data_IF_545893866025
#
_entry.id   IF_545893866025
#
_cell.length_a   1.000
_cell.length_b   1.000
_cell.length_c   1.000
_cell.angle_alpha   90.00
_cell.angle_beta   90.00
_cell.angle_gamma   90.00
#
_symmetry.space_group_name_H-M   'P 1'
#
loop_
_entity.id
_entity.type
_entity.pdbx_description
1 polymer ?
#
# COMPACT_ATOMS: atom_id res chain seq x y z
N UNK A 1 7.79 -10.56 1.14
CA UNK A 1 5.79 -10.91 1.50
C UNK A 1 6.17 -11.93 2.88
N UNK A 2 5.96 -11.16 4.02
CA UNK A 2 5.48 -11.47 4.87
C UNK A 2 6.45 -12.00 5.46
N UNK A 3 6.46 -11.53 6.90
CA UNK A 3 7.92 -12.23 8.22
C UNK A 3 7.24 -13.02 8.86
N UNK A 4 5.92 -13.29 8.72
CA UNK A 4 5.26 -14.77 9.89
C UNK A 4 3.88 -15.61 8.77
N UNK A 5 3.85 -16.64 8.58
CA UNK A 5 3.23 -17.13 8.01
C UNK A 5 1.96 -17.46 8.28
N UNK A 6 1.14 -16.83 9.54
CA UNK A 6 -0.12 -16.56 9.54
C UNK A 6 -0.77 -15.18 9.14
N UNK A 7 0.48 -14.03 8.74
CA UNK A 7 -0.07 -13.06 8.39
C UNK A 7 -0.10 -13.37 6.38
N UNK A 8 0.99 -13.91 5.86
CA UNK A 8 1.06 -14.78 4.34
C UNK A 8 -0.14 -15.05 4.38
N UNK A 9 -0.63 -16.12 4.97
CA UNK A 9 -2.19 -16.48 4.75
C UNK A 9 -3.42 -15.60 5.09
N UNK A 10 -3.27 -14.32 6.09
CA UNK A 10 -4.58 -13.23 5.88
C UNK A 10 -4.51 -12.58 4.50
N UNK A 11 -2.93 -12.19 4.01
CA UNK A 11 -2.92 -11.72 3.13
C UNK A 11 -3.41 -11.93 1.34
N UNK A 12 -3.27 -13.58 1.38
CA UNK A 12 -3.57 -14.48 0.26
C UNK A 12 -5.22 -14.36 0.55
N UNK A 13 -5.89 -14.71 1.21
CA UNK A 13 -7.40 -14.83 1.82
C UNK A 13 -7.91 -13.58 1.29
N UNK A 14 -7.33 -12.13 1.59
CA UNK A 14 -7.78 -10.62 1.23
C UNK A 14 -7.71 -10.98 -0.53
N UNK A 15 -6.96 -11.86 -1.14
CA UNK A 15 -6.76 -11.39 -2.17
C UNK A 15 -5.55 -10.43 -2.93
N UNK A 16 -4.72 -9.94 -1.89
CA UNK A 16 -3.70 -9.15 -2.21
C UNK A 16 -2.38 -9.69 -2.86
N UNK A 17 -2.60 -10.83 -3.35
CA UNK A 17 -1.46 -11.87 -3.92
C UNK A 17 -1.80 -12.34 -5.04
N UNK A 18 -1.09 -12.10 -6.18
CA UNK A 18 -1.19 -12.79 -7.61
C UNK A 18 -0.25 -13.91 -7.78
N UNK A 19 -0.62 -14.48 -8.83
CA UNK A 19 0.68 -15.15 -9.48
C UNK A 19 0.30 -15.34 -11.04
N UNK A 20 1.35 -14.74 -11.38
CA UNK A 20 1.67 -14.14 -12.99
C UNK A 20 0.44 -13.61 -12.98
N UNK A 21 -0.77 -13.90 -14.12
CA UNK A 21 -1.97 -13.27 -14.41
C UNK A 21 -3.20 -13.46 -13.42
N UNK A 22 -3.45 -14.53 -12.67
CA UNK A 22 -3.81 -14.82 -11.56
C UNK A 22 -4.51 -14.31 -10.41
N UNK A 23 -5.24 -13.64 -10.02
CA UNK A 23 -5.31 -13.61 -7.83
C UNK A 23 -5.40 -14.60 -7.56
N UNK A 24 -5.35 -15.03 -6.52
CA UNK A 24 -5.36 -16.10 -5.78
C UNK A 24 -5.78 -15.43 -4.27
N UNK A 25 -6.99 -16.37 -4.00
CA UNK A 25 -7.37 -16.13 -2.73
C UNK A 25 -7.32 -17.08 -1.62
N UNK A 26 -6.91 -18.36 -2.35
CA UNK A 26 -6.98 -19.57 -1.64
C UNK A 26 -5.83 -19.93 -0.93
N UNK A 27 -5.54 -20.00 0.13
CA UNK A 27 -4.46 -20.59 0.99
C UNK A 27 -3.68 -21.61 0.47
N UNK A 28 -4.19 -22.61 0.49
CA UNK A 28 -3.78 -24.21 -0.31
C UNK A 28 -3.83 -23.91 -1.55
N UNK A 29 -3.33 -23.37 -2.06
CA UNK A 29 -3.11 -22.68 -3.52
C UNK A 29 -1.94 -23.36 -3.96
N UNK A 30 -1.21 -24.68 -4.79
CA UNK A 30 -0.31 -25.07 -4.52
C UNK A 30 0.15 -24.52 -5.93
N UNK A 31 2.11 -24.03 -5.90
CA UNK A 31 2.90 -23.14 -6.66
C UNK A 31 3.51 -24.31 -7.61
N UNK A 32 3.55 -23.96 -8.53
CA UNK A 32 4.59 -25.23 -9.37
C UNK A 32 6.18 -23.87 -9.58
N UNK A 33 7.25 -24.96 -9.41
CA UNK A 33 8.41 -24.38 -9.64
C UNK A 33 8.71 -22.80 -10.15
N UNK A 34 8.08 -23.12 -11.56
CA UNK A 34 8.41 -22.19 -12.45
C UNK A 34 7.62 -21.13 -12.54
N UNK A 35 6.19 -20.55 -11.68
CA UNK A 35 5.85 -19.98 -11.57
C UNK A 35 6.15 -19.24 -10.19
N UNK A 36 6.80 -20.04 -8.94
CA UNK A 36 7.27 -19.32 -8.41
C UNK A 36 7.93 -17.87 -8.16
N UNK A 37 8.63 -17.10 -9.61
CA UNK A 37 9.49 -16.18 -9.57
C UNK A 37 7.96 -15.08 -10.03
N UNK A 38 6.87 -15.27 -10.67
CA UNK A 38 5.49 -14.99 -11.06
C UNK A 38 4.73 -14.28 -9.56
N UNK A 39 4.89 -14.75 -8.33
CA UNK A 39 3.95 -14.39 -7.16
C UNK A 39 4.71 -12.85 -6.90
N UNK A 40 3.50 -11.98 -7.25
CA UNK A 40 3.64 -10.37 -7.28
C UNK A 40 2.20 -10.16 -6.37
N UNK A 41 2.35 -8.81 -5.25
CA UNK A 41 1.46 -7.98 -4.90
C UNK A 41 -0.23 -7.67 -6.30
N UNK A 42 -1.19 -7.39 -5.90
CA UNK A 42 -1.45 -7.09 -6.90
C UNK A 42 -1.57 -5.59 -7.20
N UNK A 43 -1.77 -5.15 -8.19
CA UNK A 43 -1.63 -3.53 -8.20
C UNK A 43 -2.22 -2.93 -7.41
N UNK A 44 -3.69 -2.90 -7.26
CA UNK A 44 -4.55 -2.42 -6.57
C UNK A 44 -4.24 -2.29 -4.72
N UNK A 45 -3.27 -3.41 -4.73
CA UNK A 45 -3.15 -3.76 -2.86
C UNK A 45 -2.37 -2.35 -2.32
N UNK A 46 -3.32 -2.17 -0.93
CA UNK A 46 -2.64 -1.85 0.51
C UNK A 46 -1.55 -1.51 0.05
N UNK A 47 -0.77 -3.19 0.44
CA UNK A 47 0.50 -3.47 0.37
C UNK A 47 1.61 -3.40 -0.29
N UNK A 48 1.20 -3.20 -1.86
CA UNK A 48 2.01 -2.57 -2.60
C UNK A 48 2.51 -1.15 -2.51
N UNK A 49 1.01 -0.14 -2.52
CA UNK A 49 1.42 1.32 -1.93
C UNK A 49 2.24 1.12 -0.91
N UNK A 50 2.26 0.54 0.15
CA UNK A 50 2.72 0.68 1.41
C UNK A 50 4.36 0.49 0.99
N UNK A 51 4.22 -0.41 0.15
CA UNK A 51 6.34 -0.34 0.08
C UNK A 51 6.51 0.20 -1.06
N UNK A 52 5.54 0.39 -1.71
CA UNK A 52 6.36 1.80 -2.85
C UNK A 52 6.52 2.89 -1.96
N UNK A 53 5.63 3.46 -0.79
CA UNK A 53 5.65 4.32 -0.12
C UNK A 53 6.99 4.44 0.66
N UNK A 54 7.61 3.43 1.20
CA UNK A 54 8.34 3.25 2.05
C UNK A 54 10.06 3.37 0.82
N UNK A 55 9.64 3.27 -0.50
CA UNK A 55 11.07 3.27 -1.35
C UNK A 55 10.92 4.32 -2.13
N UNK A 56 10.12 5.58 -1.27
CA UNK A 56 10.04 6.64 -2.21
C UNK A 56 9.50 6.54 -3.55
N UNK A 57 9.15 5.33 -4.11
CA UNK A 57 8.57 5.55 -5.67
C UNK A 57 7.20 5.08 -5.99
N UNK A 58 6.72 6.12 -4.53
CA UNK A 58 5.17 6.06 -4.44
C UNK A 58 4.24 7.08 -5.77
N UNK A 59 3.78 6.15 -6.87
CA UNK A 59 3.39 6.52 -8.31
C UNK A 59 1.50 7.85 -7.89
N UNK A 60 2.03 8.68 -8.07
CA UNK A 60 0.74 9.89 -7.98
C UNK A 60 -0.45 9.23 -8.41
N UNK A 61 -0.93 8.46 -9.90
CA UNK A 61 -2.04 8.27 -9.92
C UNK A 61 -2.71 7.49 -9.31
N UNK A 62 -2.29 6.37 -8.32
CA UNK A 62 -2.77 6.02 -7.03
C UNK A 62 -3.30 6.68 -5.82
N UNK A 63 -2.39 8.32 -5.74
CA UNK A 63 -2.98 8.87 -4.60
C UNK A 63 -4.36 9.60 -5.29
N UNK A 64 -4.59 9.38 -6.65
CA UNK A 64 -5.70 10.92 -6.53
C UNK A 64 -7.01 9.78 -6.66
N UNK A 65 -7.16 8.20 -6.68
CA UNK A 65 -8.49 7.54 -6.45
C UNK A 65 -8.52 7.47 -4.87
N UNK A 66 -7.64 7.81 -3.73
CA UNK A 66 -7.91 7.85 -2.41
C UNK A 66 -8.41 9.24 -2.11
N UNK A 67 -7.27 10.17 -2.67
CA UNK A 67 -7.68 11.93 -2.37
C UNK A 67 -9.08 12.60 -3.52
N UNK A 68 -9.53 11.67 -4.30
CA UNK A 68 -10.25 12.04 -5.48
C UNK A 68 -11.66 12.83 -4.73
N UNK A 69 -12.23 12.71 -3.16
CA UNK A 69 -13.28 12.82 -2.24
C UNK A 69 -12.84 13.50 -1.10
N UNK A 70 -11.50 13.90 -0.83
CA UNK A 70 -10.48 14.90 0.09
C UNK A 70 -10.03 15.69 -0.33
N UNK A 71 -10.60 16.92 -1.11
CA UNK A 71 -9.68 17.97 -0.77
C UNK A 71 -10.34 18.91 0.56
N UNK A 72 -9.12 18.61 1.62
CA UNK A 72 -8.80 19.08 2.64
C UNK A 72 -7.25 19.52 3.09
N UNK A 73 -6.90 20.45 2.54
CA UNK A 73 -5.54 21.40 3.40
C UNK A 73 -4.60 20.39 3.73
N UNK A 74 -3.76 20.92 2.64
CA UNK A 74 -2.01 21.04 2.68
C UNK A 74 -2.52 22.37 3.12
N UNK A 75 -2.40 22.63 4.67
CA UNK A 75 -1.19 23.78 4.69
C UNK A 75 0.03 23.48 6.29
N UNK A 76 0.87 23.58 5.58
CA UNK A 76 2.27 23.27 6.69
C UNK A 76 1.89 24.12 8.14
N UNK A 77 2.13 24.02 9.25
CA UNK A 77 1.86 24.74 10.20
C UNK A 77 3.21 25.22 10.55
N UNK A 78 2.25 26.54 10.37
CA UNK A 78 3.31 28.24 10.56
C UNK A 78 3.21 28.16 12.26
N UNK A 79 5.12 27.80 12.43
CA UNK A 79 5.60 27.82 13.86
C UNK A 79 4.85 29.60 14.32
N UNK A 80 4.08 29.13 15.70
CA UNK A 80 3.72 30.01 16.72
C UNK A 80 5.28 30.56 17.39
N UNK A 81 5.84 31.62 17.55
CA UNK A 81 5.60 32.26 19.13
C UNK A 81 5.62 33.17 19.21
N UNK A 82 5.09 33.97 20.05
CA UNK A 82 5.14 35.31 21.13
C UNK A 82 4.97 36.74 20.61
N UNK A 83 3.85 37.41 21.23
CA UNK A 83 3.52 38.77 21.78
C UNK A 83 4.53 40.02 20.80
N UNK A 84 3.39 40.66 20.63
CA UNK A 84 4.09 42.15 21.25
C UNK A 84 2.39 43.29 21.34
N UNK A 85 2.15 43.26 22.55
CA UNK A 85 1.50 44.04 23.38
C UNK A 85 1.47 45.71 22.44
N UNK A 86 0.51 46.01 21.98
CA UNK A 86 0.45 47.55 22.06
C UNK A 86 -0.91 47.64 21.49
N UNK A 87 -1.96 48.22 22.72
CA UNK A 87 -2.81 49.62 22.81
C UNK A 87 -3.28 49.37 23.96
#
# INVERSE_FOLDING_TARGET
MSEVVKAAVTYVEQGHVRVGSKTVSDPVYLVMRKMEDCITWVNRSSIKREIAKYNDKLDDFDLQEKYGVKAKAIRPPLPAPLAIIHS
#
